data_IF_033290652420
#
_entry.id   IF_033290652420
#
_cell.length_a   1.000
_cell.length_b   1.000
_cell.length_c   1.000
_cell.angle_alpha   90.00
_cell.angle_beta   90.00
_cell.angle_gamma   90.00
#
_symmetry.space_group_name_H-M   'P 1'
#
loop_
_entity.id
_entity.type
_entity.pdbx_description
1 polymer ?
#
# COMPACT_ATOMS: atom_id res chain seq x y z
N UNK A 1 18.30 -29.50 30.02
CA UNK A 1 17.97 -28.26 30.88
C UNK A 1 16.63 -27.44 29.87
N UNK A 2 15.63 -27.39 30.31
CA UNK A 2 14.84 -26.25 29.53
C UNK A 2 14.49 -25.36 30.16
N UNK A 3 15.32 -24.27 28.92
CA UNK A 3 14.97 -23.41 29.58
C UNK A 3 13.66 -22.47 29.46
N UNK A 4 13.27 -22.15 31.02
CA UNK A 4 12.16 -21.38 31.00
C UNK A 4 12.51 -19.98 30.58
N UNK A 5 11.74 -19.46 29.43
CA UNK A 5 11.59 -18.54 28.45
C UNK A 5 10.15 -17.80 29.46
N UNK A 6 10.72 -16.74 29.86
CA UNK A 6 9.64 -16.09 30.88
C UNK A 6 8.46 -15.79 29.52
N UNK A 7 7.04 -16.29 29.65
CA UNK A 7 6.06 -15.43 29.06
C UNK A 7 6.55 -13.78 28.60
N UNK A 8 6.14 -13.09 27.24
CA UNK A 8 6.31 -12.01 26.75
C UNK A 8 4.59 -11.27 27.65
N UNK A 9 5.58 -10.25 28.70
CA UNK A 9 4.67 -9.31 28.98
C UNK A 9 3.33 -8.84 27.97
N UNK A 10 2.30 -9.19 27.82
CA UNK A 10 1.32 -8.56 26.94
C UNK A 10 0.42 -7.58 27.66
N UNK A 11 1.70 -6.09 27.18
CA UNK A 11 0.68 -4.69 27.27
C UNK A 11 -1.06 -5.20 26.94
N UNK A 12 -1.32 -4.45 27.59
CA UNK A 12 -2.83 -4.55 27.21
C UNK A 12 -2.97 -3.80 25.94
N UNK A 13 -3.25 -3.93 24.73
CA UNK A 13 -3.75 -3.30 23.62
C UNK A 13 -4.37 -2.12 23.41
N UNK A 14 -3.67 -0.39 23.28
CA UNK A 14 -4.43 0.37 23.29
C UNK A 14 -5.07 0.35 22.22
N UNK A 15 -6.52 0.89 22.19
CA UNK A 15 -7.70 0.01 20.99
C UNK A 15 -7.68 1.94 20.25
N UNK A 16 -7.20 1.80 19.13
CA UNK A 16 -7.34 2.52 18.49
C UNK A 16 -8.18 2.78 17.10
N UNK A 17 -9.13 4.16 17.81
CA UNK A 17 -10.28 4.21 16.66
C UNK A 17 -9.74 4.71 15.33
N UNK A 18 -11.18 4.29 14.14
CA UNK A 18 -11.14 4.70 12.88
C UNK A 18 -10.51 6.60 12.86
N UNK A 19 -10.85 7.31 13.50
CA UNK A 19 -11.06 8.83 14.06
C UNK A 19 -9.66 8.57 14.12
N UNK A 20 -9.15 8.43 15.25
CA UNK A 20 -7.63 8.44 15.63
C UNK A 20 -6.61 7.76 14.68
N UNK A 21 -7.27 6.38 14.20
CA UNK A 21 -6.07 6.33 12.65
C UNK A 21 -6.36 7.06 11.80
N UNK A 22 -7.17 7.98 10.93
CA UNK A 22 -7.42 8.78 10.76
C UNK A 22 -6.22 10.01 10.55
N UNK A 23 -6.88 11.07 11.90
CA UNK A 23 -5.74 11.55 12.44
C UNK A 23 -4.36 11.78 12.84
N UNK A 24 -4.11 9.89 12.98
CA UNK A 24 -2.54 9.74 12.48
C UNK A 24 -1.71 9.29 11.41
N UNK A 25 -2.74 8.66 11.04
CA UNK A 25 -2.05 8.62 9.35
C UNK A 25 -2.96 8.96 8.58
N UNK A 26 -3.79 9.67 8.00
CA UNK A 26 -4.48 9.82 7.10
C UNK A 26 -4.18 8.95 5.37
N UNK A 27 -2.77 9.06 5.18
CA UNK A 27 -2.46 8.67 3.75
C UNK A 27 -2.21 7.02 4.22
N UNK A 28 -2.28 6.58 4.90
CA UNK A 28 -2.62 5.07 5.00
C UNK A 28 -4.03 4.84 5.65
N UNK A 29 -4.82 5.53 6.26
CA UNK A 29 -6.32 5.51 5.89
C UNK A 29 -6.90 5.14 4.70
N UNK A 30 -6.80 6.33 3.61
CA UNK A 30 -7.03 6.77 2.37
C UNK A 30 -6.88 5.30 1.26
N UNK A 31 -5.07 5.19 1.51
CA UNK A 31 -4.81 4.46 0.87
C UNK A 31 -4.96 3.23 0.82
N UNK A 32 -5.11 2.75 2.19
CA UNK A 32 -5.80 1.00 2.52
C UNK A 32 -7.64 1.35 2.22
N UNK A 33 -7.97 2.12 2.09
CA UNK A 33 -10.01 1.99 1.99
C UNK A 33 -9.67 2.10 -0.12
N UNK A 34 -9.00 2.92 -0.29
CA UNK A 34 -9.21 3.19 -1.94
C UNK A 34 -8.43 1.68 -2.54
N UNK A 35 -7.19 1.04 -2.01
CA UNK A 35 -7.03 0.14 -2.44
C UNK A 35 -7.83 -1.51 -2.02
N UNK A 36 -8.64 -1.03 -1.05
CA UNK A 36 -9.93 -2.25 -0.69
C UNK A 36 -10.72 -1.68 -1.89
N UNK A 37 -11.26 -1.26 -2.54
CA UNK A 37 -12.16 -0.70 -3.38
C UNK A 37 -11.75 -1.44 -4.67
N UNK A 38 -10.08 -1.46 -5.18
CA UNK A 38 -9.56 -1.41 -6.09
C UNK A 38 -9.64 -2.95 -6.32
N UNK A 39 -9.45 -4.11 -4.58
CA UNK A 39 -9.26 -5.40 -4.73
C UNK A 39 -10.75 -5.78 -4.75
N UNK A 40 -11.75 -5.34 -4.15
CA UNK A 40 -12.92 -5.86 -4.45
C UNK A 40 -13.41 -5.73 -6.04
N UNK A 41 -13.04 -4.91 -6.91
CA UNK A 41 -13.56 -4.41 -8.08
C UNK A 41 -12.38 -5.59 -9.06
N UNK A 42 -11.35 -5.99 -8.88
CA UNK A 42 -10.63 -6.67 -9.84
C UNK A 42 -10.85 -8.12 -9.39
N UNK A 43 -10.58 -8.34 -8.37
CA UNK A 43 -10.53 -10.28 -7.71
C UNK A 43 -12.20 -10.56 -7.75
N UNK A 44 -13.18 -9.23 -7.10
CA UNK A 44 -14.02 -10.01 -7.69
C UNK A 44 -14.70 -10.22 -8.96
N UNK A 45 -14.41 -9.29 -9.66
CA UNK A 45 -15.03 -9.02 -10.82
C UNK A 45 -13.70 -9.19 -12.14
N UNK A 46 -13.15 -9.34 -12.53
CA UNK A 46 -11.96 -9.96 -13.32
C UNK A 46 -12.27 -10.83 -14.42
N UNK A 47 -13.18 -11.90 -13.70
CA UNK A 47 -14.07 -12.90 -14.53
C UNK A 47 -14.80 -12.48 -15.02
N UNK A 48 -15.64 -11.84 -14.78
CA UNK A 48 -17.16 -11.18 -15.26
C UNK A 48 -16.37 -10.39 -16.41
N UNK A 49 -15.66 -9.29 -16.38
CA UNK A 49 -14.74 -8.96 -17.30
C UNK A 49 -14.52 -9.67 -18.25
N UNK A 50 -13.46 -10.49 -18.08
CA UNK A 50 -13.29 -11.65 -19.05
C UNK A 50 -14.32 -12.23 -20.09
N UNK A 51 -15.58 -12.43 -19.32
CA UNK A 51 -16.40 -12.86 -19.95
C UNK A 51 -17.16 -12.32 -20.63
N UNK A 52 -17.71 -10.78 -20.33
CA UNK A 52 -18.18 -9.52 -21.08
C UNK A 52 -17.37 -9.61 -22.79
N UNK A 53 -16.01 -10.16 -22.43
CA UNK A 53 -15.36 -9.36 -23.19
C UNK A 53 -15.75 -11.05 -24.81
N UNK A 54 -15.97 -11.60 -24.37
CA UNK A 54 -16.19 -12.96 -25.17
C UNK A 54 -15.05 -13.88 -25.15
N UNK A 55 -14.39 -14.15 -24.39
CA UNK A 55 -13.18 -14.87 -23.87
C UNK A 55 -13.70 -16.10 -23.54
N UNK A 56 -12.59 -17.44 -24.11
CA UNK A 56 -13.15 -18.39 -23.80
C UNK A 56 -13.27 -18.89 -22.01
N UNK A 57 -13.86 -19.88 -21.56
CA UNK A 57 -13.19 -20.26 -20.13
C UNK A 57 -11.71 -20.43 -19.45
N UNK A 58 -11.07 -21.01 -20.72
CA UNK A 58 -9.38 -20.95 -20.51
C UNK A 58 -9.13 -19.72 -20.83
N UNK A 59 -9.00 -18.58 -21.79
CA UNK A 59 -8.73 -17.35 -21.51
C UNK A 59 -9.14 -16.47 -20.12
N UNK A 60 -10.33 -16.51 -19.66
CA UNK A 60 -10.53 -16.15 -18.47
C UNK A 60 -10.02 -16.77 -17.27
N UNK A 61 -9.41 -17.83 -17.42
CA UNK A 61 -8.83 -18.77 -16.29
C UNK A 61 -7.05 -18.40 -16.36
N UNK A 62 -6.59 -17.51 -17.05
CA UNK A 62 -4.97 -17.29 -17.80
C UNK A 62 -5.47 -15.91 -17.12
N UNK A 63 -6.74 -15.30 -17.51
CA UNK A 63 -6.87 -13.84 -17.21
C UNK A 63 -6.41 -13.92 -15.58
N UNK A 64 -7.35 -14.52 -15.29
CA UNK A 64 -7.63 -14.49 -13.24
C UNK A 64 -6.51 -15.12 -12.41
N UNK A 65 -5.39 -15.88 -13.39
CA UNK A 65 -3.70 -16.58 -12.98
C UNK A 65 -3.23 -14.86 -13.28
N UNK A 66 -2.95 -14.81 -14.15
CA UNK A 66 -2.24 -13.51 -14.58
C UNK A 66 -2.23 -13.02 -13.12
N UNK A 67 -3.49 -12.17 -13.07
CA UNK A 67 -4.50 -10.70 -12.49
C UNK A 67 -3.81 -11.10 -10.97
N UNK A 68 -3.72 -12.66 -10.40
CA UNK A 68 -3.29 -12.92 -8.91
C UNK A 68 -1.45 -13.08 -8.88
N UNK A 69 -0.99 -13.69 -9.88
CA UNK A 69 0.23 -14.30 -9.87
C UNK A 69 1.09 -13.64 -9.96
N UNK A 70 1.12 -12.62 -10.90
CA UNK A 70 2.25 -11.59 -11.46
C UNK A 70 2.20 -10.32 -10.28
N UNK A 71 1.02 -10.09 -9.30
CA UNK A 71 0.66 -9.27 -8.43
C UNK A 71 1.33 -10.27 -7.07
N UNK A 72 1.24 -10.90 -6.66
CA UNK A 72 1.83 -12.39 -5.99
C UNK A 72 3.61 -11.63 -6.16
N UNK A 73 4.14 -12.13 -7.12
CA UNK A 73 5.38 -12.27 -7.53
C UNK A 73 6.14 -10.97 -7.59
N UNK A 74 5.34 -9.79 -7.70
CA UNK A 74 5.85 -8.34 -7.63
C UNK A 74 5.64 -7.69 -5.78
N UNK A 75 5.14 -8.38 -5.06
CA UNK A 75 5.36 -8.51 -3.55
C UNK A 75 6.62 -8.25 -3.12
N UNK A 76 7.21 -9.27 -3.59
CA UNK A 76 9.03 -8.95 -2.61
C UNK A 76 9.75 -7.94 -3.06
N UNK A 77 10.26 -7.59 -5.10
CA UNK A 77 10.14 -6.31 -5.37
C UNK A 77 9.80 -5.41 -4.87
N UNK A 78 8.46 -4.88 -4.64
CA UNK A 78 8.09 -3.68 -4.34
C UNK A 78 7.87 -3.40 -2.78
N UNK A 79 8.03 -4.79 -2.06
CA UNK A 79 8.34 -4.60 -0.49
C UNK A 79 9.78 -3.87 -0.19
N UNK A 80 10.85 -4.96 -0.88
CA UNK A 80 12.28 -4.20 -0.81
C UNK A 80 12.32 -2.84 -1.30
N UNK A 81 11.94 -2.54 -2.08
CA UNK A 81 12.19 -1.18 -2.89
C UNK A 81 11.60 -0.22 -1.99
N UNK A 82 9.88 -0.43 -1.58
CA UNK A 82 9.48 0.33 -0.34
C UNK A 82 10.33 0.38 1.33
N UNK A 83 10.98 -0.57 1.18
CA UNK A 83 12.21 -0.86 2.63
C UNK A 83 13.27 0.41 2.68
N UNK A 84 13.87 0.73 1.02
CA UNK A 84 14.73 1.60 0.60
C UNK A 84 14.91 2.68 0.50
N UNK A 85 13.64 3.37 -0.11
CA UNK A 85 13.13 4.77 -0.51
C UNK A 85 11.79 5.37 -0.05
N UNK A 86 11.14 6.62 0.24
CA UNK A 86 10.57 6.68 1.31
C UNK A 86 9.07 5.79 0.65
N UNK A 87 8.23 5.52 1.24
CA UNK A 87 7.39 4.94 0.93
C UNK A 87 6.16 5.59 0.21
N UNK A 88 5.80 7.32 0.93
CA UNK A 88 4.85 7.73 0.39
C UNK A 88 5.19 8.52 -1.29
N UNK A 89 6.66 7.80 -1.75
CA UNK A 89 7.13 8.72 -3.03
C UNK A 89 6.86 7.16 -3.29
N UNK A 90 7.11 5.64 -2.96
CA UNK A 90 6.51 4.12 -3.50
C UNK A 90 5.50 4.57 -4.07
N UNK A 91 4.53 4.64 -3.15
CA UNK A 91 2.77 4.96 -3.16
C UNK A 91 2.55 5.55 -4.44
N UNK A 92 3.14 6.94 -4.42
CA UNK A 92 2.66 7.55 -5.71
C UNK A 92 2.97 6.86 -7.45
N UNK A 93 4.32 6.77 -7.08
CA UNK A 93 5.14 5.84 -8.20
C UNK A 93 3.65 4.53 -8.75
N UNK A 94 3.92 3.78 -7.78
CA UNK A 94 2.63 2.76 -7.72
C UNK A 94 1.24 3.02 -8.03
N UNK A 95 0.47 4.11 -7.77
CA UNK A 95 -0.69 4.94 -8.56
C UNK A 95 -0.35 4.99 -9.86
N UNK A 96 0.58 5.95 -10.45
CA UNK A 96 0.87 6.57 -11.84
C UNK A 96 0.98 5.48 -12.31
N UNK A 97 1.85 4.20 -11.88
CA UNK A 97 1.68 2.93 -13.02
C UNK A 97 0.73 2.35 -12.98
N UNK A 98 -0.07 2.46 -11.77
CA UNK A 98 -1.70 1.61 -11.69
C UNK A 98 -2.37 2.49 -13.03
N UNK A 99 -2.70 3.55 -12.94
CA UNK A 99 -3.39 4.39 -13.55
C UNK A 99 -3.07 4.18 -14.63
N UNK A 100 -1.75 4.36 -15.91
CA UNK A 100 -1.15 4.30 -16.92
C UNK A 100 -1.20 3.12 -17.11
N UNK A 101 -1.82 1.77 -16.60
CA UNK A 101 -1.60 0.45 -17.03
C UNK A 101 -3.52 0.16 -16.98
N UNK A 102 -4.05 0.76 -16.17
CA UNK A 102 -5.67 0.93 -16.28
C UNK A 102 -5.72 1.52 -17.59
N UNK A 103 -5.35 2.82 -18.21
CA UNK A 103 -5.78 3.19 -19.35
C UNK A 103 -5.54 2.52 -20.32
N UNK A 104 -3.95 2.09 -20.49
CA UNK A 104 -3.82 0.95 -21.42
C UNK A 104 -4.53 -0.35 -22.08
N UNK A 105 -5.17 -0.86 -21.05
CA UNK A 105 -6.42 -1.94 -21.08
C UNK A 105 -7.32 -0.53 -21.52
N UNK A 106 -8.07 -0.02 -21.51
CA UNK A 106 -9.03 0.80 -22.24
C UNK A 106 -8.79 0.63 -23.45
N UNK A 107 -7.87 1.16 -23.73
CA UNK A 107 -6.98 1.97 -25.41
C UNK A 107 -6.91 0.44 -25.97
N UNK A 108 -6.05 -0.64 -25.39
CA UNK A 108 -5.35 -1.57 -26.34
C UNK A 108 -5.59 -3.19 -25.92
N UNK A 109 -6.49 -3.18 -24.70
CA UNK A 109 -6.95 -4.26 -24.25
C UNK A 109 -8.11 -4.55 -25.15
N UNK A 110 -8.66 -4.97 -26.15
CA UNK A 110 -9.12 -5.13 -27.44
C UNK A 110 -8.50 -5.81 -28.94
N UNK A 111 -7.25 -5.59 -28.73
CA UNK A 111 -5.73 -5.45 -29.71
C UNK A 111 -6.05 -7.00 -30.18
N UNK A 112 -5.78 -7.43 -28.72
CA UNK A 112 -5.20 -8.82 -28.78
C UNK A 112 -5.40 -9.08 -27.23
N UNK A 113 -5.68 -10.50 -26.71
CA UNK A 113 -5.27 -10.96 -26.20
C UNK A 113 -4.16 -11.28 -24.56
N UNK A 114 -3.04 -10.84 -25.52
CA UNK A 114 -1.69 -10.98 -25.42
C UNK A 114 -1.58 -9.73 -24.48
N UNK A 115 -1.77 -8.32 -25.26
CA UNK A 115 -1.76 -7.28 -25.16
C UNK A 115 -2.77 -6.85 -23.25
N UNK A 116 -3.92 -7.46 -23.38
CA UNK A 116 -4.52 -7.40 -22.55
C UNK A 116 -4.20 -8.23 -21.33
N UNK A 117 -3.19 -9.20 -21.34
CA UNK A 117 -2.81 -9.87 -20.48
C UNK A 117 -1.65 -8.65 -20.31
N UNK A 118 -1.03 -8.40 -20.55
CA UNK A 118 0.09 -7.55 -20.59
C UNK A 118 -0.14 -6.17 -19.70
N UNK A 119 -1.16 -5.82 -20.14
CA UNK A 119 -1.45 -4.42 -19.24
C UNK A 119 -2.06 -4.94 -17.78
N UNK A 120 -3.08 -5.86 -17.59
CA UNK A 120 -3.32 -6.12 -16.69
C UNK A 120 -2.31 -6.87 -15.68
N UNK A 121 -1.65 -7.61 -16.27
CA UNK A 121 -0.05 -8.30 -15.05
C UNK A 121 0.54 -7.09 -15.13
N UNK A 122 0.49 -5.56 -15.21
CA UNK A 122 1.69 -4.50 -14.83
C UNK A 122 0.18 -4.08 -13.73
N UNK A 123 -0.57 -3.91 -14.09
CA UNK A 123 -1.58 -3.25 -13.17
C UNK A 123 -1.27 -4.17 -11.83
N UNK A 124 -1.70 -5.39 -12.31
CA UNK A 124 -1.83 -6.30 -10.55
C UNK A 124 -0.62 -6.38 -9.80
N UNK A 125 0.83 -5.95 -10.66
CA UNK A 125 2.12 -6.00 -10.47
C UNK A 125 2.55 -5.23 -9.08
N UNK A 126 1.49 -3.86 -9.79
CA UNK A 126 1.79 -2.75 -8.45
C UNK A 126 0.47 -2.61 -7.76
N UNK A 127 -0.74 -3.37 -7.97
CA UNK A 127 -1.80 -3.12 -7.43
C UNK A 127 -2.22 -3.96 -5.83
N UNK A 128 -1.37 -5.76 -6.04
CA UNK A 128 -1.35 -6.21 -5.25
C UNK A 128 -0.41 -5.74 -3.95
N UNK A 129 0.79 -5.38 -4.29
CA UNK A 129 1.80 -5.20 -3.22
C UNK A 129 1.72 -4.06 -2.22
N UNK A 130 0.66 -2.64 -3.13
CA UNK A 130 0.37 -1.49 -2.72
C UNK A 130 -0.44 -1.56 -1.20
N UNK A 131 -1.06 -2.44 -0.80
CA UNK A 131 -1.59 -2.46 0.78
C UNK A 131 -0.80 -2.80 1.44
N UNK A 132 0.90 -4.05 1.30
CA UNK A 132 1.60 -3.85 2.12
C UNK A 132 2.64 -2.66 2.29
N UNK A 133 2.65 -2.23 1.61
CA UNK A 133 3.28 -0.80 1.95
C UNK A 133 2.82 0.29 2.23
N UNK A 134 1.25 0.15 2.27
CA UNK A 134 0.57 1.07 3.14
C UNK A 134 0.16 1.12 4.61
N UNK A 135 0.97 -0.53 5.01
CA UNK A 135 0.68 -0.68 6.43
C UNK A 135 1.89 -0.64 6.93
N UNK A 136 2.91 -0.82 6.16
CA UNK A 136 4.64 -0.46 6.32
C UNK A 136 4.48 1.10 6.86
N UNK A 137 4.15 1.73 5.77
CA UNK A 137 3.99 3.26 6.36
C UNK A 137 3.06 3.52 7.55
N UNK A 138 1.99 3.14 8.26
CA UNK A 138 1.64 3.06 9.06
C UNK A 138 1.94 2.87 9.97
N UNK A 139 3.13 1.87 10.15
CA UNK A 139 4.04 1.20 11.31
C UNK A 139 5.28 2.36 11.39
N UNK A 140 5.41 3.15 10.37
CA UNK A 140 6.85 4.16 11.02
C UNK A 140 6.70 4.88 11.83
N UNK A 141 4.92 5.01 11.97
CA UNK A 141 4.83 5.74 12.99
C UNK A 141 4.33 5.47 14.26
N UNK A 142 4.06 4.31 14.43
CA UNK A 142 3.55 3.82 15.85
C UNK A 142 4.60 3.23 16.75
N UNK A 143 3.87 3.46 18.09
CA UNK A 143 4.73 2.44 19.01
C UNK A 143 4.56 0.90 18.85
N UNK A 144 4.88 0.13 19.64
CA UNK A 144 4.38 -1.27 19.03
C UNK A 144 3.90 -2.21 19.96
N UNK A 145 3.57 -1.09 21.02
CA UNK A 145 1.61 -1.27 21.73
C UNK A 145 0.76 -0.94 20.97
N UNK A 146 1.31 -0.27 20.00
CA UNK A 146 -0.19 0.46 18.96
C UNK A 146 -0.23 -0.66 17.58
N UNK A 147 0.85 -1.55 17.15
CA UNK A 147 0.89 -1.77 16.20
C UNK A 147 0.28 -3.04 15.74
N UNK A 148 -0.76 -3.69 16.64
CA UNK A 148 -1.48 -4.39 16.53
C UNK A 148 -3.11 -4.17 15.84
N UNK A 149 -3.35 -2.96 17.34
CA UNK A 149 -4.31 -2.68 17.49
C UNK A 149 -4.69 -1.84 15.63
N UNK A 150 -3.81 -0.72 15.39
CA UNK A 150 -3.47 0.10 14.60
C UNK A 150 -3.87 -0.89 12.96
N UNK A 151 -2.58 -1.67 13.06
CA UNK A 151 -3.39 -2.51 12.01
C UNK A 151 -4.27 -3.61 11.87
N UNK A 152 -4.94 -3.79 13.01
CA UNK A 152 -6.11 -4.37 12.85
C UNK A 152 -7.57 -3.45 12.55
N UNK A 153 -7.58 -2.40 13.21
CA UNK A 153 -8.15 -1.14 12.17
C UNK A 153 -8.26 -1.06 11.10
N UNK A 154 -6.79 -0.53 10.42
CA UNK A 154 -6.40 -0.45 8.76
C UNK A 154 -7.13 -1.74 8.28
N UNK A 155 -6.47 -3.04 8.45
CA UNK A 155 -7.09 -4.06 7.51
C UNK A 155 -9.24 -4.39 7.93
N UNK A 156 -10.04 -3.34 8.82
CA UNK A 156 -10.99 -3.11 8.78
C UNK A 156 -11.61 -1.52 7.54
N UNK A 157 -10.59 -0.98 7.37
CA UNK A 157 -10.65 0.30 6.71
C UNK A 157 -10.54 -0.40 5.19
N UNK A 158 -9.74 -1.11 4.74
CA UNK A 158 -9.42 -1.79 3.91
C UNK A 158 -10.74 -2.59 3.78
N UNK A 159 -11.21 -3.98 4.38
CA UNK A 159 -12.29 -5.02 4.44
C UNK A 159 -13.84 -3.69 3.81
N UNK A 160 -13.68 -2.44 4.30
CA UNK A 160 -14.88 -1.62 3.69
C UNK A 160 -14.87 -1.11 2.52
N UNK A 161 -13.36 -0.89 1.68
CA UNK A 161 -13.53 -0.97 0.22
C UNK A 161 -13.94 -2.01 -0.38
N UNK A 162 -12.99 -3.06 0.64
CA UNK A 162 -12.99 -4.32 -0.53
C UNK A 162 -14.54 -4.59 -0.78
N UNK A 163 -15.20 -4.32 -0.04
CA UNK A 163 -16.99 -4.71 0.53
C UNK A 163 -17.61 -3.94 -0.84
N UNK A 164 -17.25 -2.44 -0.70
CA UNK A 164 -17.95 -1.42 -1.25
C UNK A 164 -17.64 -1.55 -3.25
N UNK A 165 -16.34 -1.64 -3.33
CA UNK A 165 -15.62 -2.01 -4.70
C UNK A 165 -16.41 -2.87 -5.64
N UNK A 166 -16.69 -3.70 -5.08
CA UNK A 166 -17.79 -4.92 -6.51
C UNK A 166 -19.25 -3.80 -6.57
N UNK A 167 -19.96 -3.37 -5.46
CA UNK A 167 -21.20 -2.47 -6.16
C UNK A 167 -21.04 -1.70 -7.25
N UNK A 168 -19.80 -0.84 -6.39
CA UNK A 168 -19.72 0.29 -7.62
C UNK A 168 -18.93 0.09 -8.51
N UNK A 169 -18.06 -0.35 -8.65
CA UNK A 169 -17.64 -1.32 -10.50
C UNK A 169 -18.63 -1.93 -11.21
N UNK A 170 -19.79 -2.71 -10.65
CA UNK A 170 -21.17 -3.48 -11.16
C UNK A 170 -21.48 -2.33 -11.65
N UNK A 171 -21.92 -0.92 -11.26
CA UNK A 171 -22.42 0.22 -12.16
C UNK A 171 -21.66 0.36 -13.24
N UNK A 172 -20.45 0.97 -13.13
CA UNK A 172 -19.71 1.49 -14.45
C UNK A 172 -19.52 0.13 -15.38
N UNK A 173 -19.52 -0.92 -14.91
CA UNK A 173 -19.56 -1.85 -16.10
C UNK A 173 -21.09 -2.67 -16.66
N UNK A 174 -22.32 -1.99 -16.27
CA UNK A 174 -23.92 -1.68 -16.51
C UNK A 174 -23.47 -0.76 -17.43
N UNK A 175 -22.94 0.67 -17.56
CA UNK A 175 -23.01 1.45 -18.14
C UNK A 175 -21.74 1.47 -19.19
N UNK A 176 -20.55 1.25 -18.77
CA UNK A 176 -19.29 1.48 -19.93
C UNK A 176 -18.71 -0.07 -20.56
N UNK A 177 -19.87 -1.16 -20.14
CA UNK A 177 -19.74 -2.65 -20.40
C UNK A 177 -18.18 -2.56 -19.99
N UNK A 178 -17.81 -4.11 -20.30
CA UNK A 178 -16.44 -4.81 -19.75
C UNK A 178 -16.03 -3.80 -19.24
N UNK A 179 -15.42 -2.37 -20.05
CA UNK A 179 -14.12 -1.80 -19.84
C UNK A 179 -14.60 -0.91 -18.57
N UNK A 180 -15.74 -0.81 -18.32
CA UNK A 180 -16.06 0.04 -16.60
C UNK A 180 -15.02 -0.83 -15.54
N UNK A 181 -14.58 -1.89 -15.42
CA UNK A 181 -13.58 -2.15 -14.58
C UNK A 181 -12.51 -1.21 -14.89
N UNK A 182 -12.17 -1.08 -15.60
CA UNK A 182 -11.02 -0.58 -15.95
C UNK A 182 -10.57 1.17 -15.75
N UNK A 183 -12.17 1.56 -16.30
CA UNK A 183 -12.55 3.60 -15.89
C UNK A 183 -12.54 3.64 -14.75
N UNK A 184 -13.34 2.52 -13.82
CA UNK A 184 -13.26 2.95 -12.15
C UNK A 184 -11.99 2.77 -11.44
N UNK A 185 -11.52 1.72 -11.85
CA UNK A 185 -9.83 1.53 -11.40
C UNK A 185 -8.91 2.92 -11.70
N UNK A 186 -9.23 3.19 -12.58
CA UNK A 186 -8.45 4.79 -13.13
C UNK A 186 -8.62 6.08 -12.32
N UNK A 187 -10.00 6.21 -11.97
CA UNK A 187 -10.76 7.10 -11.48
C UNK A 187 -10.43 6.93 -10.06
N UNK A 188 -10.01 5.84 -9.31
CA UNK A 188 -10.08 5.61 -7.89
C UNK A 188 -8.38 5.81 -7.93
N UNK A 189 -7.17 5.55 -8.86
CA UNK A 189 -6.27 5.62 -9.14
C UNK A 189 -5.71 7.46 -9.13
N UNK A 190 -6.38 7.84 -9.70
CA UNK A 190 -6.39 9.67 -9.71
C UNK A 190 -6.97 10.08 -8.35
N UNK A 191 -7.53 9.46 -7.76
CA UNK A 191 -7.84 10.32 -6.74
C UNK A 191 -6.79 9.93 -5.69
N UNK A 192 -6.27 8.74 -5.46
CA UNK A 192 -5.67 8.27 -4.76
C UNK A 192 -3.77 9.02 -5.06
N UNK A 193 -3.55 8.90 -6.35
CA UNK A 193 -2.27 9.52 -6.76
C UNK A 193 -2.26 11.14 -6.11
N UNK A 194 -3.62 12.05 -6.64
CA UNK A 194 -3.56 13.37 -6.09
C UNK A 194 -3.55 13.22 -4.79
N UNK A 195 -4.16 12.85 -3.82
CA UNK A 195 -4.43 12.47 -2.32
C UNK A 195 -2.69 12.71 -1.89
N UNK A 196 -1.77 11.55 -2.02
CA UNK A 196 -0.79 11.23 -1.90
C UNK A 196 0.46 11.90 -2.56
N UNK A 197 0.34 12.82 -3.94
CA UNK A 197 1.25 13.62 -4.10
C UNK A 197 1.04 14.88 -3.36
N UNK A 198 0.12 15.71 -3.04
CA UNK A 198 -0.19 16.21 -1.57
C UNK A 198 0.45 16.11 -0.56
N UNK A 199 0.16 15.14 0.29
CA UNK A 199 1.14 14.57 0.97
C UNK A 199 2.39 14.89 0.99
N UNK A 200 2.65 13.85 -0.19
CA UNK A 200 4.58 14.25 -0.37
C UNK A 200 4.71 15.55 -0.40
N UNK A 201 4.37 16.45 -1.07
CA UNK A 201 4.39 17.96 -0.76
C UNK A 201 4.70 18.55 0.83
N UNK A 202 3.31 18.44 1.00
CA UNK A 202 2.78 19.09 2.69
C UNK A 202 4.42 18.27 3.39
N UNK A 203 5.02 17.13 3.32
CA UNK A 203 5.84 16.24 3.90
C UNK A 203 6.92 16.85 3.82
N UNK A 204 7.62 17.62 2.55
CA UNK A 204 8.63 18.02 2.39
C UNK A 204 8.97 19.74 2.63
N UNK A 205 7.89 20.09 2.99
CA UNK A 205 7.48 21.44 3.57
C UNK A 205 8.11 21.92 5.21
N UNK A 206 7.46 20.66 5.62
CA UNK A 206 7.66 20.71 7.32
C UNK A 206 8.83 19.98 7.89
N UNK A 207 9.64 19.59 7.15
CA UNK A 207 11.24 18.70 7.25
C UNK A 207 12.03 19.98 7.01
N UNK A 208 11.92 21.24 6.17
CA UNK A 208 12.92 22.64 5.83
C UNK A 208 12.25 23.18 7.29
N UNK A 209 10.76 23.48 7.68
CA UNK A 209 11.02 23.84 8.85
C UNK A 209 11.52 23.44 10.21
N UNK A 210 12.17 22.33 9.61
CA UNK A 210 12.93 21.94 11.42
C UNK A 210 14.31 21.90 11.11
N UNK A 211 14.72 22.58 10.24
CA UNK A 211 16.25 22.33 10.16
C UNK A 211 17.09 23.59 11.30
N UNK A 212 16.74 24.10 11.82
CA UNK A 212 17.13 24.91 13.09
C UNK A 212 17.25 24.08 13.74
N UNK A 213 16.63 22.57 14.37
CA UNK A 213 16.96 21.63 15.20
C UNK A 213 17.98 20.59 14.86
N UNK A 214 18.75 20.50 16.07
CA UNK A 214 20.18 19.43 15.72
C UNK A 214 19.19 18.06 15.68
N UNK A 215 18.67 17.79 14.47
CA UNK A 215 17.87 16.27 14.37
C UNK A 215 18.97 15.06 14.56
N UNK A 216 19.41 14.80 15.65
CA UNK A 216 19.95 13.30 15.34
C UNK A 216 19.39 12.16 14.31
N UNK A 217 19.56 12.54 12.86
CA UNK A 217 19.77 11.27 11.68
C UNK A 217 20.32 10.21 12.62
N UNK A 218 19.14 9.23 13.23
CA UNK A 218 19.57 7.76 13.86
C UNK A 218 19.55 7.13 12.16
N UNK A 219 20.49 6.36 11.52
CA UNK A 219 20.48 6.03 10.49
C UNK A 219 18.86 4.75 10.52
N UNK A 220 18.13 4.93 9.83
CA UNK A 220 17.51 3.60 9.51
C UNK A 220 17.61 2.47 9.82
N UNK A 221 18.68 2.01 9.62
CA UNK A 221 20.08 0.28 9.51
C UNK A 221 20.75 0.22 11.00
N UNK A 222 21.01 1.06 12.00
CA UNK A 222 21.57 0.99 12.51
C UNK A 222 21.06 -0.43 13.23
N UNK A 223 22.13 -1.19 13.43
CA UNK A 223 21.96 -2.47 14.13
C UNK A 223 22.12 -2.13 15.24
N UNK A 224 21.55 -3.25 16.40
CA UNK A 224 21.57 -3.14 17.72
C UNK A 224 23.21 -2.35 18.69
N UNK A 225 24.25 -2.79 17.87
CA UNK A 225 25.49 -2.72 17.61
C UNK A 225 25.90 -0.96 17.74
N UNK A 226 25.27 -0.37 16.42
CA UNK A 226 25.35 0.81 16.18
C UNK A 226 24.76 1.76 17.25
N UNK A 227 23.06 1.71 18.13
CA UNK A 227 23.15 2.04 19.28
C UNK A 227 23.77 2.17 20.20
N UNK A 228 24.55 1.08 20.60
CA UNK A 228 25.63 0.64 21.83
C UNK A 228 26.28 1.71 20.84
N UNK A 229 27.06 1.70 20.38
CA UNK A 229 28.21 2.96 20.35
C UNK A 229 28.08 4.37 20.47
N UNK A 230 26.75 4.80 19.86
CA UNK A 230 26.68 6.11 19.65
C UNK A 230 26.53 6.42 21.25
N UNK A 231 25.39 5.66 21.71
CA UNK A 231 25.05 5.73 23.48
C UNK A 231 26.50 6.18 24.01
N UNK A 232 27.37 4.99 23.61
CA UNK A 232 29.18 4.94 24.58
C UNK A 232 29.73 6.91 24.14
N UNK A 233 29.90 6.54 23.12
CA UNK A 233 30.34 8.08 22.44
C UNK A 233 29.52 9.64 23.11
N UNK A 234 28.09 9.66 23.48
CA UNK A 234 27.29 10.39 23.78
C UNK A 234 27.85 10.88 25.37
N UNK A 235 28.00 9.24 26.08
CA UNK A 235 28.18 9.06 27.48
C UNK A 235 29.73 9.58 27.68
N UNK A 236 30.88 9.36 26.62
CA UNK A 236 32.15 9.83 26.97
C UNK A 236 32.47 11.54 26.74
N UNK A 237 31.53 11.99 25.24
CA UNK A 237 31.39 13.60 25.68
C UNK A 237 30.63 14.56 26.57
N UNK A 238 29.87 13.99 27.45
CA UNK A 238 29.37 14.00 28.81
C UNK A 238 30.43 14.44 29.72
N UNK A 239 31.19 13.53 29.93
CA UNK A 239 32.15 13.15 31.14
C UNK A 239 33.55 13.91 30.76
N UNK A 240 33.54 13.84 29.76
CA UNK A 240 34.94 15.09 28.96
C UNK A 240 34.41 16.68 29.89
N UNK A 241 33.10 16.97 29.72
CA UNK A 241 32.54 18.95 29.79
C UNK A 241 32.41 19.25 31.21
N UNK A 242 32.65 17.65 32.32
CA UNK A 242 32.65 18.21 33.58
C UNK A 242 34.06 17.93 34.73
#
# INVERSE_FOLDING_TARGET
MLTKKSAPEFSTPKFISLKDLYKNSPMSFIGAFGIGMIYGASFGLIAVFGAKLGLSIFQISILVFVNTFIGALFQYPVGKLSDTFDRRIILLILNIIALVSSICVIIFGSFSFNILLLFVGIHSAVSLPYYAVVISHLNDFLEKDEVVSASSTLTLVNALGLVLGPIIVSGFMSYFDAYGLFYYCAIVYVFLALFTYQRVRVGRTSEIYDENTPSMIVPRTASAIGMQTATEQMISKIDEKE
#
